data_IF_852542928825
#
_entry.id   IF_852542928825
#
_cell.length_a   1.000
_cell.length_b   1.000
_cell.length_c   1.000
_cell.angle_alpha   90.00
_cell.angle_beta   90.00
_cell.angle_gamma   90.00
#
_symmetry.space_group_name_H-M   'P 1'
#
loop_
_entity.id
_entity.type
_entity.pdbx_description
1 polymer ?
#
# COMPACT_ATOMS: atom_id res chain seq x y z
N UNK A 1 -0.60 -10.75 21.15
CA UNK A 1 -1.91 -10.61 20.76
C UNK A 1 -1.81 -12.10 19.42
N UNK A 2 -2.34 -13.33 20.13
CA UNK A 2 -2.98 -13.81 19.38
C UNK A 2 -3.82 -13.73 18.68
N UNK A 3 -3.78 -13.66 17.08
CA UNK A 3 -4.95 -13.16 16.28
C UNK A 3 -6.21 -14.33 16.28
N UNK A 4 -7.37 -13.74 16.33
CA UNK A 4 -8.47 -14.85 16.51
C UNK A 4 -9.00 -16.28 15.36
N UNK A 5 -7.86 -15.63 13.99
CA UNK A 5 -7.57 -16.98 13.25
C UNK A 5 -6.81 -17.92 13.70
N UNK A 6 -6.36 -17.85 14.85
CA UNK A 6 -5.21 -19.35 15.47
C UNK A 6 -5.78 -20.20 16.54
N UNK A 7 -7.41 -19.39 16.73
CA UNK A 7 -7.66 -20.16 17.77
C UNK A 7 -8.38 -21.60 17.39
N UNK A 8 -8.52 -22.27 18.09
CA UNK A 8 -8.61 -23.93 18.12
C UNK A 8 -9.94 -23.86 17.67
N UNK A 9 -10.78 -23.41 18.77
CA UNK A 9 -12.24 -23.22 18.65
C UNK A 9 -13.05 -22.45 17.06
N UNK A 10 -12.15 -21.72 16.90
CA UNK A 10 -12.73 -20.62 15.50
C UNK A 10 -12.24 -22.38 13.99
N UNK A 11 -11.62 -22.69 14.11
CA UNK A 11 -10.70 -24.07 13.33
C UNK A 11 -11.82 -25.02 13.76
N UNK A 12 -12.20 -25.35 14.80
CA UNK A 12 -13.05 -26.72 14.63
C UNK A 12 -14.71 -25.89 14.36
N UNK A 13 -14.90 -24.85 14.51
CA UNK A 13 -16.37 -24.70 13.93
C UNK A 13 -16.61 -24.57 12.38
N UNK A 14 -15.14 -23.98 12.00
CA UNK A 14 -15.16 -23.88 10.65
C UNK A 14 -14.84 -25.21 9.55
N UNK A 15 -13.95 -26.04 10.20
CA UNK A 15 -14.00 -27.56 10.12
C UNK A 15 -15.08 -28.10 9.96
N UNK A 16 -16.13 -27.80 10.84
CA UNK A 16 -17.28 -28.77 10.76
C UNK A 16 -18.25 -27.48 10.13
N UNK A 17 -18.76 -26.64 9.84
CA UNK A 17 -19.55 -25.49 8.60
C UNK A 17 -19.46 -25.55 7.39
N UNK A 18 -17.82 -25.62 7.15
CA UNK A 18 -17.84 -25.43 6.11
C UNK A 18 -15.85 -26.64 5.41
N UNK A 19 -16.21 -27.33 5.46
CA UNK A 19 -15.05 -28.42 5.41
C UNK A 19 -14.49 -28.49 4.12
N UNK A 20 -14.77 -27.82 3.20
CA UNK A 20 -14.40 -27.20 1.47
C UNK A 20 -13.52 -25.89 2.12
N UNK A 21 -13.40 -25.40 2.63
CA UNK A 21 -12.63 -24.34 3.46
C UNK A 21 -11.02 -24.48 3.99
N UNK A 22 -9.95 -24.40 3.17
CA UNK A 22 -8.89 -24.89 3.42
C UNK A 22 -8.02 -24.08 3.93
N UNK A 23 -7.21 -23.90 5.00
CA UNK A 23 -6.65 -22.68 5.83
C UNK A 23 -4.64 -23.37 5.16
N UNK A 24 -4.62 -22.24 4.70
CA UNK A 24 -2.74 -21.99 4.20
C UNK A 24 -2.06 -20.93 5.24
N UNK A 25 -1.57 -21.32 6.12
CA UNK A 25 -0.82 -21.08 7.31
C UNK A 25 0.41 -19.71 6.32
N UNK A 26 0.61 -18.88 6.48
CA UNK A 26 1.90 -17.70 5.86
C UNK A 26 2.52 -17.51 6.78
N UNK A 27 3.81 -17.54 6.99
CA UNK A 27 4.66 -16.80 8.07
C UNK A 27 4.75 -16.05 7.83
N UNK A 28 5.03 -14.98 9.17
CA UNK A 28 4.64 -13.21 9.62
C UNK A 28 5.93 -12.83 8.51
N UNK A 29 5.49 -12.04 8.07
CA UNK A 29 6.13 -10.87 7.03
C UNK A 29 6.35 -11.63 5.43
N UNK A 30 5.33 -13.00 5.30
CA UNK A 30 5.17 -12.98 3.95
C UNK A 30 4.09 -13.01 2.94
N UNK A 31 2.82 -12.43 3.99
CA UNK A 31 1.76 -12.19 3.52
C UNK A 31 1.62 -11.21 1.85
N UNK A 32 2.61 -10.10 1.96
CA UNK A 32 2.77 -9.64 0.30
C UNK A 32 3.16 -10.48 -0.98
N UNK A 33 3.92 -11.40 -0.54
CA UNK A 33 4.29 -12.15 -1.16
C UNK A 33 3.45 -13.24 -1.35
N UNK A 34 2.59 -14.09 -0.68
CA UNK A 34 1.71 -15.56 -0.75
C UNK A 34 0.48 -15.05 -0.99
N UNK A 35 -0.02 -13.80 -1.13
CA UNK A 35 -1.20 -13.30 -0.79
C UNK A 35 -1.42 -12.81 -2.78
N UNK A 36 -2.33 -13.17 -3.55
CA UNK A 36 -2.24 -13.31 -5.02
C UNK A 36 -2.55 -11.61 -5.19
N UNK A 37 -3.99 -11.25 -4.34
CA UNK A 37 -4.02 -9.89 -4.75
C UNK A 37 -2.71 -8.79 -4.19
N UNK A 38 -1.91 -9.06 -3.15
CA UNK A 38 -1.17 -8.26 -2.71
C UNK A 38 0.38 -8.31 -4.08
N UNK A 39 0.33 -9.45 -4.35
CA UNK A 39 1.71 -9.45 -5.48
C UNK A 39 0.89 -8.79 -6.90
N UNK A 40 -0.40 -8.94 -7.29
CA UNK A 40 -0.93 -9.06 -8.45
C UNK A 40 -1.79 -7.71 -8.54
N UNK A 41 -1.82 -7.60 -7.76
CA UNK A 41 -2.95 -5.50 -7.92
C UNK A 41 -2.30 -4.60 -7.09
N UNK A 42 -1.88 -5.28 -6.10
CA UNK A 42 -1.85 -4.01 -5.15
C UNK A 42 -0.05 -3.46 -4.97
N UNK A 43 0.64 -4.55 -4.91
CA UNK A 43 2.00 -4.04 -5.34
C UNK A 43 2.04 -3.21 -6.87
N UNK A 44 1.35 -3.78 -7.79
CA UNK A 44 1.76 -3.04 -9.10
C UNK A 44 1.29 -1.66 -9.11
N UNK A 45 -0.12 -1.40 -8.41
CA UNK A 45 -0.92 -0.28 -8.59
C UNK A 45 0.20 1.07 -7.42
N UNK A 46 0.34 -0.08 -5.98
CA UNK A 46 1.30 1.61 -5.18
C UNK A 46 2.31 1.75 -5.78
N UNK A 47 3.14 0.73 -6.73
CA UNK A 47 4.21 1.68 -7.18
C UNK A 47 3.70 2.71 -8.51
N UNK A 48 2.83 2.18 -9.07
CA UNK A 48 1.89 3.32 -10.35
C UNK A 48 2.17 4.51 -9.94
N UNK A 49 1.08 4.63 -8.28
CA UNK A 49 0.97 5.86 -7.39
C UNK A 49 1.98 6.27 -6.85
N UNK A 50 3.14 5.36 -6.34
CA UNK A 50 4.14 6.59 -5.72
C UNK A 50 5.35 6.78 -7.23
N UNK A 51 5.04 6.49 -8.11
CA UNK A 51 5.99 7.19 -9.83
C UNK A 51 5.19 8.06 -10.07
N UNK A 52 3.99 8.06 -9.79
CA UNK A 52 3.10 9.33 -10.58
C UNK A 52 3.45 10.90 -9.45
N UNK A 53 3.33 10.25 -7.56
CA UNK A 53 3.73 11.14 -6.53
C UNK A 53 5.03 11.17 -6.65
N UNK A 54 6.06 10.64 -7.07
CA UNK A 54 7.44 11.57 -7.43
C UNK A 54 7.57 12.50 -9.02
N UNK A 55 6.98 11.91 -9.84
CA UNK A 55 6.90 12.80 -10.98
C UNK A 55 6.33 14.51 -10.99
N UNK A 56 5.52 14.30 -9.71
CA UNK A 56 4.70 15.86 -9.34
C UNK A 56 6.13 16.27 -8.89
N UNK A 57 6.08 15.91 -7.72
CA UNK A 57 7.38 16.26 -6.88
C UNK A 57 8.81 17.18 -7.78
N UNK A 58 8.73 16.31 -8.75
CA UNK A 58 9.89 16.95 -9.75
C UNK A 58 9.96 17.82 -10.39
N UNK A 59 8.35 17.64 -11.07
CA UNK A 59 7.96 19.08 -11.72
C UNK A 59 7.90 20.16 -11.19
N UNK A 60 7.20 19.97 -10.21
CA UNK A 60 6.87 21.55 -8.87
C UNK A 60 8.73 22.04 -8.41
N UNK A 61 9.59 21.04 -8.19
CA UNK A 61 10.39 21.16 -8.27
C UNK A 61 11.53 21.73 -9.34
N UNK A 62 11.39 21.37 -10.32
CA UNK A 62 12.01 21.96 -11.20
C UNK A 62 11.35 23.31 -11.90
N UNK A 63 9.86 23.85 -11.43
CA UNK A 63 9.05 24.75 -12.15
C UNK A 63 9.99 25.91 -11.00
N UNK A 64 9.67 25.45 -9.58
CA UNK A 64 10.11 26.25 -8.86
C UNK A 64 11.62 26.87 -8.69
N UNK A 65 12.43 26.08 -9.22
CA UNK A 65 13.73 26.34 -9.91
C UNK A 65 13.84 27.39 -10.95
N UNK A 66 13.33 26.94 -12.08
CA UNK A 66 13.41 27.57 -13.02
C UNK A 66 12.77 29.44 -12.85
N UNK A 67 11.88 29.65 -12.09
CA UNK A 67 11.64 30.50 -11.34
C UNK A 67 12.18 31.65 -10.36
N UNK A 68 13.78 31.08 -9.95
CA UNK A 68 14.72 31.85 -9.62
C UNK A 68 13.74 32.11 -8.25
N UNK A 69 13.68 31.35 -7.64
CA UNK A 69 12.87 31.55 -5.58
C UNK A 69 14.19 31.28 -5.59
N UNK A 70 14.66 31.62 -4.64
CA UNK A 70 16.04 31.27 -3.48
C UNK A 70 15.61 29.90 -3.03
N UNK A 71 16.43 29.49 -2.82
CA UNK A 71 16.89 27.85 -1.91
C UNK A 71 16.00 27.84 -0.92
N UNK A 72 16.16 28.95 0.36
CA UNK A 72 15.45 28.67 1.84
C UNK A 72 13.61 28.43 1.45
N UNK A 73 12.82 29.23 0.24
CA UNK A 73 11.91 29.31 0.17
C UNK A 73 11.24 28.40 -1.06
N UNK A 74 11.77 27.57 -1.38
CA UNK A 74 10.86 26.38 -1.98
C UNK A 74 10.51 25.31 -0.85
N UNK A 75 9.26 25.84 -0.80
CA UNK A 75 8.26 24.86 0.08
C UNK A 75 7.61 23.94 -1.21
N UNK A 76 7.63 22.47 -1.09
CA UNK A 76 6.88 21.93 -1.86
C UNK A 76 5.29 22.00 -1.33
N UNK A 77 4.52 21.95 -1.79
CA UNK A 77 3.15 21.62 -1.28
C UNK A 77 2.60 20.47 -1.40
N UNK A 78 2.74 20.18 0.12
CA UNK A 78 2.55 18.49 0.88
C UNK A 78 0.53 18.11 0.86
N UNK A 79 0.01 19.12 0.40
CA UNK A 79 -1.30 18.94 0.34
C UNK A 79 -2.00 18.24 -0.99
N UNK A 80 -3.06 17.80 -1.21
CA UNK A 80 -3.96 16.54 -2.59
C UNK A 80 -4.06 17.69 -3.26
N UNK A 81 -3.87 18.45 -4.01
CA UNK A 81 -4.40 19.29 -4.78
C UNK A 81 -5.00 18.48 -5.79
N UNK A 82 -4.30 17.70 -6.49
CA UNK A 82 -4.32 17.04 -7.31
C UNK A 82 -5.52 16.23 -7.11
N UNK A 83 -6.14 15.81 -6.30
CA UNK A 83 -7.24 14.74 -6.53
C UNK A 83 -8.40 15.76 -6.61
N UNK A 84 -8.37 16.80 -6.07
CA UNK A 84 -9.31 18.12 -6.26
C UNK A 84 -10.62 18.09 -7.05
N UNK A 85 -10.48 17.54 -8.34
CA UNK A 85 -11.09 17.62 -9.51
C UNK A 85 -11.95 16.71 -9.80
#
# INVERSE_FOLDING_TARGET
MKGEHRSIQFRTWLDQQYPWIKYRFVPGGCTGIAQPCDVGVQRPFKLAVKRSQHADIVEESLSLLKNNKAAPVIRLDTTLPTLRD
#
